data_IF_924732533668
#
_entry.id   IF_924732533668
#
_cell.length_a   1.000
_cell.length_b   1.000
_cell.length_c   1.000
_cell.angle_alpha   90.00
_cell.angle_beta   90.00
_cell.angle_gamma   90.00
#
_symmetry.space_group_name_H-M   'P 1'
#
loop_
_entity.id
_entity.type
_entity.pdbx_description
1 polymer ?
#
# COMPACT_ATOMS: atom_id res chain seq x y z
N UNK A 1 -54.00 -50.44 -11.09
CA UNK A 1 -53.86 -49.32 -10.25
C UNK A 1 -52.24 -48.99 -10.07
N UNK A 2 -51.97 -48.08 -11.30
CA UNK A 2 -50.51 -48.06 -11.62
C UNK A 2 -50.41 -46.37 -10.88
N UNK A 3 -49.40 -47.30 -9.73
CA UNK A 3 -48.52 -46.17 -8.93
C UNK A 3 -47.67 -46.08 -9.50
N UNK A 4 -46.94 -45.62 -10.44
CA UNK A 4 -45.51 -44.95 -11.05
C UNK A 4 -45.26 -43.54 -11.51
N UNK A 5 -44.32 -43.35 -10.64
CA UNK A 5 -43.83 -41.36 -11.58
C UNK A 5 -44.12 -40.82 -11.08
N UNK A 6 -43.73 -40.37 -9.59
CA UNK A 6 -43.88 -39.08 -8.85
C UNK A 6 -42.31 -38.97 -7.91
N UNK A 7 -41.42 -40.00 -7.66
CA UNK A 7 -40.14 -40.17 -6.93
C UNK A 7 -39.10 -39.64 -8.30
N UNK A 8 -39.29 -39.82 -9.06
CA UNK A 8 -38.39 -39.45 -10.29
C UNK A 8 -38.02 -37.43 -10.32
N UNK A 9 -39.72 -36.46 -10.54
CA UNK A 9 -39.23 -35.48 -10.51
C UNK A 9 -38.63 -34.90 -9.75
N UNK A 10 -38.51 -35.02 -8.35
CA UNK A 10 -38.26 -35.02 -6.78
C UNK A 10 -36.46 -35.04 -6.83
N UNK A 11 -35.73 -35.70 -7.14
CA UNK A 11 -34.83 -36.06 -7.54
C UNK A 11 -34.11 -35.30 -8.57
N UNK A 12 -34.80 -34.84 -9.93
CA UNK A 12 -33.92 -34.83 -10.57
C UNK A 12 -33.60 -33.14 -10.85
N UNK A 13 -35.26 -32.55 -9.83
CA UNK A 13 -34.93 -31.28 -9.32
C UNK A 13 -33.75 -30.73 -8.30
N UNK A 14 -33.69 -31.53 -7.55
CA UNK A 14 -32.93 -31.13 -6.69
C UNK A 14 -31.51 -31.55 -6.94
N UNK A 15 -31.11 -32.53 -7.61
CA UNK A 15 -29.55 -32.42 -8.58
C UNK A 15 -29.66 -31.56 -9.48
N UNK A 16 -30.11 -30.43 -10.33
CA UNK A 16 -30.55 -29.40 -10.79
C UNK A 16 -30.07 -28.22 -9.74
N UNK A 17 -30.84 -27.85 -9.13
CA UNK A 17 -30.40 -27.14 -7.65
C UNK A 17 -29.41 -27.17 -7.14
N UNK A 18 -28.96 -28.31 -6.54
CA UNK A 18 -27.56 -28.45 -6.04
C UNK A 18 -26.37 -28.16 -7.22
N UNK A 19 -26.91 -28.75 -8.63
CA UNK A 19 -25.49 -28.15 -9.32
C UNK A 19 -25.31 -26.75 -10.05
N UNK A 20 -26.69 -25.97 -10.06
CA UNK A 20 -27.13 -24.35 -9.95
C UNK A 20 -25.90 -23.77 -8.74
N UNK A 21 -26.39 -24.41 -7.78
CA UNK A 21 -25.46 -23.90 -6.50
C UNK A 21 -24.32 -23.90 -6.56
N UNK A 22 -23.88 -25.26 -6.86
CA UNK A 22 -22.55 -25.49 -7.11
C UNK A 22 -21.63 -24.95 -7.86
N UNK A 23 -22.42 -24.45 -9.50
CA UNK A 23 -22.02 -23.80 -10.32
C UNK A 23 -21.83 -22.03 -9.77
N UNK A 24 -22.63 -21.76 -8.97
CA UNK A 24 -22.26 -20.09 -8.66
C UNK A 24 -21.69 -20.25 -7.54
N UNK A 25 -21.15 -21.22 -6.91
CA UNK A 25 -20.12 -21.29 -5.80
C UNK A 25 -18.82 -21.40 -6.19
N UNK A 26 -18.33 -21.77 -7.28
CA UNK A 26 -17.41 -22.13 -8.34
C UNK A 26 -17.41 -20.71 -8.72
N UNK A 27 -18.34 -19.97 -9.85
CA UNK A 27 -17.96 -19.20 -10.43
C UNK A 27 -17.81 -17.17 -10.00
N UNK A 28 -18.94 -17.65 -8.38
CA UNK A 28 -18.17 -17.06 -7.01
C UNK A 28 -16.81 -16.43 -6.43
N UNK A 29 -16.02 -17.81 -6.35
CA UNK A 29 -14.99 -18.35 -6.15
C UNK A 29 -13.96 -17.73 -7.05
N UNK A 30 -14.41 -17.93 -8.49
CA UNK A 30 -13.45 -17.71 -9.65
C UNK A 30 -13.31 -16.17 -9.66
N UNK A 31 -14.02 -15.29 -9.66
CA UNK A 31 -14.37 -13.96 -10.26
C UNK A 31 -14.38 -13.18 -8.89
N UNK A 32 -13.97 -13.60 -7.49
CA UNK A 32 -13.25 -12.66 -6.43
C UNK A 32 -11.95 -12.86 -6.82
N UNK A 33 -11.26 -14.43 -7.14
CA UNK A 33 -9.71 -14.24 -7.52
C UNK A 33 -9.43 -13.83 -8.42
N UNK A 34 -10.05 -13.44 -9.30
CA UNK A 34 -9.48 -12.21 -10.31
C UNK A 34 -9.70 -11.05 -9.73
N UNK A 35 -10.82 -10.68 -8.97
CA UNK A 35 -10.88 -9.14 -8.75
C UNK A 35 -9.63 -8.59 -7.86
N UNK A 36 -9.02 -9.76 -7.13
CA UNK A 36 -8.67 -9.84 -5.97
C UNK A 36 -6.85 -9.46 -6.96
N UNK A 37 -6.86 -10.68 -8.20
CA UNK A 37 -5.57 -10.36 -8.27
C UNK A 37 -5.08 -8.89 -8.99
N UNK A 38 -6.06 -8.65 -9.87
CA UNK A 38 -6.28 -7.32 -10.91
C UNK A 38 -6.08 -6.23 -9.70
N UNK A 39 -6.77 -6.00 -8.65
CA UNK A 39 -6.45 -4.83 -7.75
C UNK A 39 -5.11 -4.96 -7.66
N UNK A 40 -4.14 -5.70 -7.46
CA UNK A 40 -2.59 -6.32 -7.08
C UNK A 40 -1.69 -5.80 -8.09
N UNK A 41 -2.63 -5.21 -9.28
CA UNK A 41 -1.88 -5.56 -10.77
C UNK A 41 -1.42 -3.73 -10.58
N UNK A 42 -1.87 -2.73 -9.78
CA UNK A 42 -1.53 -1.22 -9.89
C UNK A 42 -0.77 -0.94 -8.72
N UNK A 43 -0.22 0.30 -8.62
CA UNK A 43 0.44 0.81 -7.14
C UNK A 43 -0.68 0.71 -6.27
N UNK A 44 0.01 0.72 -4.53
CA UNK A 44 -1.01 1.05 -3.63
C UNK A 44 -1.06 2.33 -3.32
N UNK A 45 -1.73 2.77 -3.59
CA UNK A 45 -2.25 4.31 -3.30
C UNK A 45 -2.75 4.33 -2.01
N UNK A 46 -1.64 5.07 -1.58
CA UNK A 46 -1.56 6.18 0.07
C UNK A 46 -1.91 7.70 -0.38
N UNK A 47 -2.88 8.08 0.34
CA UNK A 47 -3.33 9.73 0.02
C UNK A 47 -2.24 10.34 0.42
N UNK A 48 -1.11 11.15 -0.12
CA UNK A 48 -0.13 12.37 0.44
C UNK A 48 -0.60 12.99 1.15
N UNK A 49 0.23 13.68 2.16
CA UNK A 49 0.00 14.75 3.33
C UNK A 49 -0.88 15.82 2.34
N UNK A 50 -1.74 16.57 3.51
CA UNK A 50 -2.32 17.78 2.59
C UNK A 50 -1.44 18.65 2.35
N UNK A 51 -1.72 19.59 1.15
CA UNK A 51 -0.90 20.53 0.40
C UNK A 51 0.76 20.04 -0.09
N UNK A 52 0.89 18.95 0.24
CA UNK A 52 2.51 18.15 -0.73
C UNK A 52 2.11 18.21 -1.97
N UNK A 53 3.72 18.69 -2.14
CA UNK A 53 3.71 19.12 -3.43
C UNK A 53 4.52 18.07 -4.09
N UNK A 54 3.38 17.99 -5.90
CA UNK A 54 4.75 16.85 -6.38
C UNK A 54 6.12 17.12 -6.55
N UNK A 55 7.22 16.78 -6.20
CA UNK A 55 8.66 17.17 -6.51
C UNK A 55 9.10 16.77 -8.11
N UNK A 56 8.83 14.83 -7.98
CA UNK A 56 8.99 14.19 -8.90
C UNK A 56 8.90 12.89 -8.61
N UNK A 57 9.13 11.86 -9.81
CA UNK A 57 8.93 10.40 -9.55
C UNK A 57 9.82 9.47 -10.51
N UNK A 58 10.29 8.27 -10.47
CA UNK A 58 10.96 7.66 -11.17
C UNK A 58 10.27 6.10 -10.91
N UNK A 59 10.35 5.41 -12.41
CA UNK A 59 9.96 4.50 -12.54
C UNK A 59 11.71 3.57 -12.28
N UNK A 60 11.39 2.56 -11.02
CA UNK A 60 12.87 2.01 -10.87
C UNK A 60 12.45 0.45 -11.62
N UNK A 61 11.42 -0.45 -11.73
CA UNK A 61 10.89 -1.16 -12.99
C UNK A 61 9.46 -1.16 -13.73
N UNK A 62 9.06 -2.01 -14.32
CA UNK A 62 7.32 -2.03 -14.76
C UNK A 62 6.43 -2.13 -13.33
N UNK A 63 7.06 -2.85 -12.11
CA UNK A 63 6.35 -3.33 -11.25
C UNK A 63 6.82 -2.58 -9.84
N UNK A 64 6.95 -1.10 -10.24
CA UNK A 64 8.13 -0.71 -9.14
C UNK A 64 8.20 1.57 -9.67
N UNK A 65 7.82 2.04 -8.73
CA UNK A 65 7.99 3.24 -8.39
C UNK A 65 8.14 3.92 -7.73
N UNK A 66 8.74 5.05 -7.38
CA UNK A 66 9.73 5.89 -6.08
C UNK A 66 8.94 7.20 -7.07
N UNK A 67 8.22 8.21 -5.99
CA UNK A 67 7.55 9.10 -5.48
C UNK A 67 8.16 10.47 -4.66
N UNK A 68 8.43 11.32 -4.56
CA UNK A 68 8.68 12.36 -4.22
C UNK A 68 7.92 13.31 -3.95
N UNK A 69 7.24 13.66 -2.58
CA UNK A 69 6.59 15.05 -2.05
C UNK A 69 7.46 15.95 -1.52
N UNK A 70 7.67 17.35 -1.37
CA UNK A 70 7.80 18.15 -0.73
C UNK A 70 6.94 18.84 -0.10
N UNK A 71 6.96 19.36 1.39
CA UNK A 71 5.84 19.99 2.26
C UNK A 71 6.66 21.30 3.14
N UNK A 72 6.27 22.73 2.82
CA UNK A 72 6.51 23.69 3.31
C UNK A 72 6.06 23.51 4.64
N UNK A 73 4.97 23.69 5.62
CA UNK A 73 4.11 24.23 6.41
C UNK A 73 4.23 23.28 7.53
N UNK A 74 4.83 21.99 7.67
CA UNK A 74 4.73 20.94 8.61
C UNK A 74 6.25 20.30 8.93
N UNK A 75 6.31 19.96 10.11
CA UNK A 75 7.28 19.20 10.63
C UNK A 75 7.50 17.47 9.90
N UNK A 76 8.56 16.93 10.41
CA UNK A 76 8.73 15.44 9.85
C UNK A 76 7.47 14.82 10.79
N UNK A 77 7.84 15.02 12.11
CA UNK A 77 6.72 14.53 13.18
C UNK A 77 5.13 14.45 12.81
N UNK A 78 4.79 15.46 12.41
CA UNK A 78 3.43 15.97 12.25
C UNK A 78 2.95 15.34 10.96
N UNK A 79 3.84 15.21 9.77
CA UNK A 79 3.57 14.44 8.33
C UNK A 79 3.51 12.79 8.62
N UNK A 80 4.58 12.69 9.98
CA UNK A 80 4.17 10.87 10.20
C UNK A 80 3.54 10.35 11.31
N UNK A 81 2.53 11.59 11.62
CA UNK A 81 1.54 11.25 12.78
C UNK A 81 0.52 11.03 11.85
N UNK A 82 0.45 11.96 10.55
CA UNK A 82 -0.54 11.60 9.66
C UNK A 82 -0.57 10.35 9.05
N UNK A 83 0.63 9.94 8.37
CA UNK A 83 0.81 8.73 7.92
C UNK A 83 0.42 7.36 8.84
N UNK A 84 0.66 7.51 9.82
CA UNK A 84 0.35 6.73 11.10
C UNK A 84 -1.21 6.86 11.33
N UNK A 85 -2.12 8.05 11.63
CA UNK A 85 -3.60 7.67 11.39
C UNK A 85 -3.64 7.24 9.76
N UNK A 86 -3.38 7.23 8.82
CA UNK A 86 -3.96 6.52 7.42
C UNK A 86 -3.62 4.88 7.91
N UNK A 87 -1.93 4.37 8.63
CA UNK A 87 -1.63 3.11 8.76
C UNK A 87 -2.82 2.37 9.13
N UNK A 88 -3.65 3.09 10.64
CA UNK A 88 -4.00 2.99 11.47
C UNK A 88 -5.58 2.25 10.81
N UNK A 89 -5.53 2.83 9.69
CA UNK A 89 -6.92 2.89 8.89
C UNK A 89 -6.87 1.54 7.93
N UNK A 90 -5.93 1.85 7.23
CA UNK A 90 -5.61 0.18 6.21
C UNK A 90 -5.26 -0.78 7.22
N UNK A 91 -4.80 -0.69 8.35
CA UNK A 91 -4.37 -2.37 9.25
C UNK A 91 -5.53 -3.02 9.71
N UNK A 92 -6.59 -1.50 10.07
CA UNK A 92 -7.84 -1.84 10.77
C UNK A 92 -7.53 -1.68 12.22
N UNK A 93 -6.47 -1.15 12.57
CA UNK A 93 -6.09 -1.31 13.83
C UNK A 93 -5.11 -2.69 14.52
N UNK A 94 -4.64 -3.29 13.47
CA UNK A 94 -2.85 -3.75 13.75
C UNK A 94 -2.01 -2.88 14.60
N UNK A 95 -0.90 -3.83 15.40
CA UNK A 95 0.16 -3.21 15.66
C UNK A 95 1.18 -2.39 15.16
N UNK A 96 0.58 -2.24 14.07
CA UNK A 96 1.76 -1.65 13.00
C UNK A 96 1.89 -0.20 13.01
N UNK A 97 3.14 0.04 13.31
CA UNK A 97 3.86 1.41 13.46
C UNK A 97 4.95 1.85 12.45
N UNK A 98 4.88 3.65 12.14
CA UNK A 98 5.43 4.37 11.82
C UNK A 98 6.78 4.27 12.30
N UNK A 99 8.13 4.01 11.98
CA UNK A 99 9.05 3.81 12.68
C UNK A 99 10.43 4.76 12.89
N UNK A 100 10.37 5.47 13.64
CA UNK A 100 11.76 6.38 13.57
C UNK A 100 12.91 5.26 13.84
N UNK A 101 13.97 6.21 12.59
CA UNK A 101 15.14 5.71 12.21
C UNK A 101 16.54 6.94 12.50
N UNK A 102 17.15 7.07 13.46
CA UNK A 102 17.25 6.17 14.70
C UNK A 102 16.27 6.56 15.62
N UNK A 103 15.98 5.43 16.60
CA UNK A 103 14.89 5.44 17.04
C UNK A 103 14.58 6.74 18.16
N UNK A 104 15.85 7.21 18.62
CA UNK A 104 16.10 8.73 18.90
C UNK A 104 17.37 9.59 18.79
N UNK A 105 17.02 10.63 18.48
CA UNK A 105 18.38 11.32 18.31
C UNK A 105 18.73 11.40 16.77
N UNK A 106 19.90 11.62 16.76
CA UNK A 106 20.15 11.88 14.94
C UNK A 106 21.19 10.81 14.47
N UNK A 107 20.87 10.01 12.87
CA UNK A 107 22.41 9.49 12.93
C UNK A 107 23.92 10.35 12.92
N UNK A 108 24.03 9.32 13.98
CA UNK A 108 25.95 9.93 14.00
C UNK A 108 26.81 10.68 12.52
N UNK A 109 26.98 11.93 12.24
CA UNK A 109 28.16 12.63 10.83
C UNK A 109 29.06 11.61 10.61
N UNK A 110 29.29 11.07 11.65
CA UNK A 110 30.25 9.84 11.11
C UNK A 110 30.00 8.88 10.10
N UNK A 111 28.33 8.32 10.23
CA UNK A 111 27.92 7.04 9.34
C UNK A 111 26.98 7.75 8.67
N UNK A 112 27.08 8.93 7.84
CA UNK A 112 26.41 9.45 7.22
C UNK A 112 26.96 9.70 5.92
N UNK A 113 26.76 9.65 4.70
CA UNK A 113 26.99 9.31 3.52
C UNK A 113 26.48 10.75 3.06
N UNK A 114 27.03 11.84 1.91
CA UNK A 114 26.32 12.98 1.40
C UNK A 114 25.00 12.62 1.06
N UNK A 115 24.14 13.56 1.38
CA UNK A 115 22.51 13.34 1.33
C UNK A 115 21.90 11.99 1.96
N UNK A 116 22.37 11.87 3.03
CA UNK A 116 21.54 11.04 3.92
C UNK A 116 20.87 12.14 5.19
N UNK A 117 19.66 12.09 5.26
CA UNK A 117 18.70 12.68 6.35
C UNK A 117 19.08 12.57 8.01
N UNK A 118 19.62 13.47 8.66
CA UNK A 118 19.43 12.96 10.15
C UNK A 118 18.82 11.98 10.57
N UNK A 119 17.45 12.13 10.72
CA UNK A 119 16.79 11.06 11.22
C UNK A 119 15.57 10.81 9.67
N UNK A 120 14.83 9.63 9.88
CA UNK A 120 13.35 9.39 9.02
C UNK A 120 12.67 8.53 9.84
N UNK A 121 11.38 8.53 9.14
CA UNK A 121 10.30 7.91 9.41
C UNK A 121 10.15 6.89 8.70
N UNK A 122 9.43 5.59 9.00
CA UNK A 122 9.15 4.54 7.74
C UNK A 122 7.58 3.83 8.24
N UNK A 123 6.75 4.16 7.21
CA UNK A 123 5.25 3.25 7.51
C UNK A 123 5.51 2.64 6.13
N UNK A 124 5.40 1.52 6.36
CA UNK A 124 4.83 0.25 5.56
C UNK A 124 3.22 -0.07 5.40
N UNK A 125 2.89 0.41 4.00
CA UNK A 125 1.45 0.13 3.65
C UNK A 125 1.56 -1.24 3.39
N UNK A 126 1.33 -2.30 3.52
CA UNK A 126 1.33 -3.98 2.94
C UNK A 126 -0.07 -4.13 2.58
N UNK A 127 -0.31 -4.63 1.36
CA UNK A 127 -1.32 -5.33 0.80
C UNK A 127 -1.22 -6.81 0.13
N UNK A 128 0.18 -7.15 0.37
CA UNK A 128 0.33 -8.05 -0.03
C UNK A 128 -0.29 -9.56 0.63
N UNK A 129 -0.02 -10.90 -0.75
CA UNK A 129 -1.19 -11.87 0.15
C UNK A 129 -0.55 -13.00 -0.48
N UNK A 130 -1.22 -14.09 -0.38
CA UNK A 130 -0.54 -15.59 -1.22
C UNK A 130 -0.13 -15.44 -2.56
N UNK A 131 1.11 -15.32 -2.56
CA UNK A 131 2.13 -15.34 -4.01
C UNK A 131 1.51 -14.16 -4.20
N UNK A 132 1.45 -13.12 -3.91
CA UNK A 132 1.40 -12.01 -4.79
C UNK A 132 1.70 -10.42 -3.48
N UNK A 133 2.83 -9.67 -4.12
CA UNK A 133 3.48 -8.41 -3.61
C UNK A 133 2.86 -7.34 -3.91
N UNK A 134 2.71 -6.39 -3.21
CA UNK A 134 1.46 -4.76 -2.97
C UNK A 134 1.44 -3.89 -2.02
N UNK A 135 3.00 -3.13 -1.92
CA UNK A 135 3.36 -2.24 -0.95
C UNK A 135 3.79 -1.33 -1.13
N UNK A 136 3.51 -0.26 -0.12
CA UNK A 136 4.29 0.86 -0.50
C UNK A 136 4.74 1.58 0.89
N UNK A 137 6.14 1.59 0.72
CA UNK A 137 6.78 2.45 2.15
C UNK A 137 7.14 3.99 1.52
N UNK A 138 6.31 5.17 2.66
CA UNK A 138 6.15 5.95 2.98
C UNK A 138 7.83 6.17 3.73
N UNK A 139 8.39 6.69 3.56
CA UNK A 139 9.37 7.32 4.44
C UNK A 139 9.45 8.97 4.22
N UNK A 140 9.70 9.78 5.79
CA UNK A 140 9.54 11.13 6.03
C UNK A 140 10.63 11.37 6.49
N UNK A 141 10.91 12.73 6.04
CA UNK A 141 12.79 13.01 6.47
C UNK A 141 12.47 14.39 6.40
N UNK A 142 13.70 15.19 7.19
CA UNK A 142 13.88 16.42 7.07
C UNK A 142 14.37 17.04 5.60
N UNK A 143 14.37 17.72 5.39
CA UNK A 143 14.90 18.28 3.70
C UNK A 143 16.19 18.55 4.26
N UNK A 144 17.01 18.33 2.80
CA UNK A 144 18.52 18.49 2.81
C UNK A 144 18.64 19.78 1.75
N UNK A 145 20.13 20.52 2.62
CA UNK A 145 20.64 21.39 1.67
C UNK A 145 21.10 20.93 0.78
N UNK A 146 20.99 21.63 -0.93
CA UNK A 146 21.57 21.39 -2.09
C UNK A 146 22.22 22.44 -2.95
N UNK A 147 23.25 22.75 -2.88
CA UNK A 147 23.32 23.94 -4.08
C UNK A 147 23.15 24.22 -5.09
N UNK A 148 22.05 23.00 -5.53
CA UNK A 148 21.24 23.43 -6.76
C UNK A 148 20.18 23.63 -6.20
N UNK A 149 19.29 25.04 -6.36
CA UNK A 149 18.33 25.67 -6.05
C UNK A 149 16.87 24.48 -5.96
N UNK A 150 17.15 23.89 -7.17
CA UNK A 150 16.06 23.14 -7.65
C UNK A 150 15.88 21.66 -6.66
N UNK A 151 17.15 21.23 -6.12
CA UNK A 151 17.09 19.77 -5.38
C UNK A 151 17.24 20.83 -4.12
N UNK A 152 17.54 21.68 -3.36
CA UNK A 152 17.04 22.39 -2.47
C UNK A 152 16.02 21.77 -1.50
N UNK A 153 15.97 21.11 -0.28
CA UNK A 153 14.96 20.98 0.24
C UNK A 153 15.20 21.12 2.09
N UNK A 154 15.78 21.97 1.96
CA UNK A 154 16.34 23.09 2.82
C UNK A 154 15.28 23.99 4.13
N UNK A 155 14.90 22.91 5.15
CA UNK A 155 13.99 23.92 5.84
C UNK A 155 12.37 23.00 5.09
N UNK A 156 12.45 21.84 4.36
CA UNK A 156 11.37 21.34 3.89
C UNK A 156 10.88 20.00 4.96
N UNK A 157 9.60 19.58 4.94
CA UNK A 157 9.69 17.97 4.80
C UNK A 157 9.73 17.30 3.66
N UNK A 158 10.21 16.10 3.37
CA UNK A 158 10.18 15.61 2.00
C UNK A 158 9.63 14.04 2.68
N UNK A 159 8.95 13.65 1.83
CA UNK A 159 8.32 12.53 1.38
C UNK A 159 8.44 11.63 0.62
N UNK A 160 9.21 10.66 0.57
CA UNK A 160 9.20 9.32 -0.76
C UNK A 160 8.46 8.42 -0.51
N UNK A 161 8.33 8.02 -1.76
CA UNK A 161 7.19 7.01 -1.41
C UNK A 161 7.65 5.66 -2.29
N UNK A 162 7.70 4.42 -1.80
CA UNK A 162 8.43 3.46 -2.88
C UNK A 162 7.50 2.26 -2.87
N UNK A 163 6.81 2.57 -4.05
CA UNK A 163 5.50 1.29 -4.37
C UNK A 163 6.19 0.03 -5.14
N UNK A 164 5.53 -0.87 -4.86
CA UNK A 164 5.75 -2.04 -5.46
C UNK A 164 4.81 -2.85 -5.56
N UNK A 165 4.11 -3.46 -6.87
CA UNK A 165 3.61 -3.98 -7.20
C UNK A 165 3.54 -5.69 -7.84
N UNK A 166 2.59 -6.39 -8.31
CA UNK A 166 2.69 -7.62 -8.74
C UNK A 166 2.49 -6.90 -10.49
N UNK A 167 3.58 -7.56 -11.31
CA UNK A 167 3.23 -7.32 -12.90
C UNK A 167 2.03 -7.59 -13.34
#
# INVERSE_FOLDING_TARGET
>A
MNRRNNKGRSLLRNIIIIAVIGAILVGGGVLSFLADQASRKAPLEVDPYPNAELWGYRNRQTSSREVYYKIRDASPDVVAEYYQSRLNQHTKGSEENCVRLPAEGEYPASELGPGVPPYAFRCLFDNSGFQSTQYTQVTVSPGLYNSDPEYNTEGLTVVQYVQVWQP
#
